data_IF_125190077857
#
_entry.id   IF_125190077857
#
_cell.length_a   1.000
_cell.length_b   1.000
_cell.length_c   1.000
_cell.angle_alpha   90.00
_cell.angle_beta   90.00
_cell.angle_gamma   90.00
#
_symmetry.space_group_name_H-M   'P 1'
#
loop_
_entity.id
_entity.type
_entity.pdbx_description
1 polymer ?
#
# COMPACT_ATOMS: atom_id res chain seq x y z
N UNK A 1 -9.92 17.37 -34.88
CA UNK A 1 -9.11 18.39 -34.60
C UNK A 1 -9.47 18.24 -33.74
N UNK A 2 -9.17 18.06 -32.29
CA UNK A 2 -9.24 18.41 -30.77
C UNK A 2 -8.22 19.64 -30.50
N UNK A 3 -8.57 21.39 -30.56
CA UNK A 3 -7.52 21.81 -30.55
C UNK A 3 -7.68 22.31 -28.80
N UNK A 4 -7.22 21.14 -28.00
CA UNK A 4 -6.96 21.38 -26.50
C UNK A 4 -6.19 23.12 -26.21
N UNK A 5 -7.11 23.51 -25.32
CA UNK A 5 -6.19 24.82 -24.90
C UNK A 5 -4.89 24.45 -24.20
N UNK A 6 -4.39 22.99 -23.89
CA UNK A 6 -3.26 23.04 -23.16
C UNK A 6 -2.91 21.76 -23.82
N UNK A 7 -1.57 21.31 -23.53
CA UNK A 7 -0.99 19.83 -24.05
C UNK A 7 -1.49 19.41 -22.96
N UNK A 8 -1.49 17.97 -22.64
CA UNK A 8 -1.97 16.70 -21.77
C UNK A 8 -0.99 15.62 -21.88
N UNK A 9 -0.63 15.28 -21.13
CA UNK A 9 0.05 13.57 -21.07
C UNK A 9 -1.01 12.65 -20.92
N UNK A 10 -1.33 11.81 -21.70
CA UNK A 10 -1.95 11.18 -21.86
C UNK A 10 -1.73 9.50 -21.16
N UNK A 11 -2.74 9.17 -19.75
CA UNK A 11 -2.89 8.08 -18.90
C UNK A 11 -3.66 7.01 -18.88
N UNK A 12 -3.00 6.27 -19.65
CA UNK A 12 -4.15 4.83 -19.50
C UNK A 12 -4.87 4.31 -18.04
N UNK A 13 -3.60 4.11 -16.95
CA UNK A 13 -4.21 3.20 -15.70
C UNK A 13 -3.34 4.08 -14.42
N UNK A 14 -3.83 3.99 -13.24
CA UNK A 14 -3.22 4.46 -12.36
C UNK A 14 -1.64 3.51 -12.20
N UNK A 15 -1.07 2.80 -12.84
CA UNK A 15 0.25 2.32 -12.90
C UNK A 15 1.26 3.39 -13.82
N UNK A 16 0.76 3.43 -15.10
CA UNK A 16 1.21 4.68 -15.91
C UNK A 16 1.25 6.04 -15.41
N UNK A 17 0.28 6.34 -14.32
CA UNK A 17 0.26 7.67 -13.89
C UNK A 17 1.62 7.36 -13.13
N UNK A 18 2.04 6.39 -12.16
CA UNK A 18 2.60 6.62 -10.94
C UNK A 18 4.15 6.39 -12.03
N UNK A 19 4.32 5.88 -12.82
CA UNK A 19 5.41 5.76 -14.07
C UNK A 19 5.91 7.07 -14.80
N UNK A 20 5.28 7.31 -14.96
CA UNK A 20 4.87 9.35 -15.89
C UNK A 20 5.67 10.05 -15.01
N UNK A 21 4.99 9.83 -13.50
CA UNK A 21 4.95 10.92 -12.69
C UNK A 21 6.39 10.88 -12.33
N UNK A 22 7.08 9.38 -12.26
CA UNK A 22 8.43 9.01 -11.12
C UNK A 22 9.81 9.34 -12.50
N UNK A 23 8.96 9.35 -14.02
CA UNK A 23 10.12 10.08 -14.85
C UNK A 23 9.69 11.36 -15.30
N UNK A 24 8.90 12.37 -15.10
CA UNK A 24 8.83 13.51 -15.53
C UNK A 24 9.07 14.56 -14.22
N UNK A 25 8.83 13.97 -13.17
CA UNK A 25 8.88 14.65 -12.06
C UNK A 25 9.59 14.22 -10.75
N UNK A 26 10.23 13.20 -10.86
CA UNK A 26 11.09 12.29 -9.83
C UNK A 26 11.49 13.07 -9.41
N UNK A 27 12.41 13.83 -9.16
CA UNK A 27 13.17 14.84 -7.77
C UNK A 27 12.09 15.71 -7.62
N UNK A 28 10.76 15.97 -8.03
CA UNK A 28 10.03 16.88 -7.10
C UNK A 28 9.63 16.09 -6.17
N UNK A 29 9.15 17.21 -4.76
CA UNK A 29 8.58 16.02 -4.00
C UNK A 29 7.35 16.16 -4.08
N UNK A 30 6.41 15.00 -3.55
CA UNK A 30 5.25 14.23 -3.59
C UNK A 30 4.52 14.13 -2.30
N UNK A 31 6.08 14.02 -1.50
CA UNK A 31 5.16 14.36 0.03
C UNK A 31 5.73 14.63 1.01
N UNK A 32 4.94 15.93 1.55
CA UNK A 32 5.75 16.43 2.47
C UNK A 32 4.62 16.73 4.21
N UNK A 33 5.74 15.85 4.71
CA UNK A 33 5.20 15.69 6.10
C UNK A 33 5.82 16.42 7.52
N UNK A 34 4.57 16.91 7.91
CA UNK A 34 5.39 17.29 9.07
C UNK A 34 5.39 16.66 10.43
N UNK A 35 6.68 16.68 10.92
CA UNK A 35 7.31 15.45 11.77
C UNK A 35 7.57 16.54 13.10
N UNK A 36 6.74 17.27 14.08
CA UNK A 36 7.43 18.24 15.23
C UNK A 36 7.53 19.27 14.71
N UNK A 37 8.96 20.04 14.41
CA UNK A 37 9.57 21.59 14.18
C UNK A 37 10.26 21.26 12.43
N UNK A 38 10.37 19.71 12.31
CA UNK A 38 10.84 19.43 10.95
C UNK A 38 9.74 19.07 9.71
N UNK A 39 9.95 18.77 8.44
CA UNK A 39 9.17 18.36 7.72
C UNK A 39 10.45 17.09 7.06
N UNK A 40 9.71 15.63 6.68
CA UNK A 40 10.07 14.78 6.14
C UNK A 40 9.51 14.65 4.77
N UNK A 41 10.27 14.69 3.65
CA UNK A 41 9.63 15.05 2.30
C UNK A 41 10.24 13.60 1.48
N UNK A 42 9.40 13.08 0.88
CA UNK A 42 9.39 12.26 -0.06
C UNK A 42 9.38 12.80 -1.86
N UNK A 43 10.58 12.49 -2.53
CA UNK A 43 9.57 12.56 -4.02
C UNK A 43 9.17 11.47 -4.99
N UNK A 44 8.61 12.18 -6.11
CA UNK A 44 8.23 10.97 -6.56
C UNK A 44 9.03 9.67 -7.16
N UNK A 45 10.19 9.77 -7.50
CA UNK A 45 11.01 8.64 -7.57
C UNK A 45 10.74 8.04 -6.49
N UNK A 46 11.00 8.32 -5.40
CA UNK A 46 11.20 7.69 -3.79
C UNK A 46 9.61 7.11 -3.75
N UNK A 47 8.38 7.84 -3.65
CA UNK A 47 7.29 7.38 -3.83
C UNK A 47 7.02 6.33 -4.42
N UNK A 48 7.46 6.28 -6.01
CA UNK A 48 7.67 4.94 -6.89
C UNK A 48 8.28 3.94 -6.19
N UNK A 49 9.09 4.17 -5.94
CA UNK A 49 10.28 2.89 -5.37
C UNK A 49 9.23 2.30 -4.07
N UNK A 50 8.77 3.30 -3.56
CA UNK A 50 7.98 2.57 -2.63
C UNK A 50 6.61 1.47 -2.38
N UNK A 51 6.26 1.84 -3.96
CA UNK A 51 4.89 1.32 -4.11
C UNK A 51 5.55 -0.02 -4.93
N UNK A 52 6.59 -0.08 -5.48
CA UNK A 52 6.67 -1.29 -5.98
C UNK A 52 7.26 -2.03 -5.32
N UNK A 53 8.01 -1.51 -4.19
CA UNK A 53 8.57 -2.45 -2.90
C UNK A 53 7.57 -3.16 -2.26
N UNK A 54 6.93 -2.42 -1.99
CA UNK A 54 5.42 -2.82 -1.39
C UNK A 54 4.50 -4.06 -1.96
N UNK A 55 4.25 -3.58 -3.05
CA UNK A 55 3.61 -4.69 -4.03
C UNK A 55 4.15 -5.64 -4.50
N UNK A 56 5.63 -5.63 -4.40
CA UNK A 56 6.38 -6.90 -4.76
C UNK A 56 6.86 -7.82 -3.52
N UNK A 57 6.48 -7.35 -2.83
CA UNK A 57 6.72 -7.83 -0.70
C UNK A 57 5.11 -8.78 -0.81
N UNK A 58 4.15 -7.68 -1.40
CA UNK A 58 2.76 -8.54 -1.28
C UNK A 58 2.50 -9.87 -2.39
N UNK A 59 2.92 -9.40 -3.48
CA UNK A 59 3.00 -10.91 -4.47
C UNK A 59 3.67 -11.93 -3.65
N UNK A 60 4.87 -11.49 -3.20
CA UNK A 60 6.06 -12.81 -2.60
C UNK A 60 5.19 -13.76 -1.24
N UNK A 61 4.20 -12.67 -0.53
CA UNK A 61 3.49 -13.07 0.18
C UNK A 61 2.08 -13.71 -0.18
N UNK A 62 1.97 -14.24 -1.42
CA UNK A 62 0.85 -14.94 -2.43
C UNK A 62 -0.14 -14.42 -2.19
N UNK A 63 -0.39 -12.72 -1.68
CA UNK A 63 -1.42 -11.68 -2.11
C UNK A 63 -1.95 -11.43 -3.58
N UNK A 64 -1.30 -11.93 -5.08
CA UNK A 64 -1.34 -11.66 -6.11
C UNK A 64 -3.05 -11.81 -6.90
N UNK A 65 -3.84 -10.47 -6.83
CA UNK A 65 -5.36 -11.18 -7.14
C UNK A 65 -5.99 -11.20 -6.01
N UNK A 66 -5.61 -11.00 -4.89
CA UNK A 66 -6.43 -10.91 -3.55
C UNK A 66 -7.21 -9.72 -3.19
N UNK A 67 -7.92 -9.58 -2.66
CA UNK A 67 -8.69 -8.52 -1.19
C UNK A 67 -8.05 -7.90 -0.71
N UNK A 68 -7.63 -6.89 -0.59
CA UNK A 68 -6.55 -6.56 0.37
C UNK A 68 -7.14 -5.14 1.25
N UNK A 69 -7.94 -4.96 2.19
CA UNK A 69 -8.42 -3.55 2.97
C UNK A 69 -7.49 -2.77 3.54
N UNK A 70 -7.78 -1.74 3.18
CA UNK A 70 -6.83 -0.38 3.94
C UNK A 70 -7.89 0.33 4.73
N UNK A 71 -7.67 0.59 6.42
CA UNK A 71 -8.20 1.39 7.19
C UNK A 71 -7.41 1.87 7.92
N UNK A 72 -7.36 2.96 8.63
CA UNK A 72 -6.69 4.41 9.09
C UNK A 72 -7.21 5.51 8.93
N UNK A 73 -6.33 6.89 9.59
CA UNK A 73 -6.09 7.99 9.14
C UNK A 73 -5.54 8.03 7.75
N UNK A 74 -5.81 9.53 7.75
CA UNK A 74 -5.10 10.19 5.90
C UNK A 74 -3.35 10.36 5.95
N UNK A 75 -2.76 9.64 5.90
CA UNK A 75 -1.68 9.40 6.18
C UNK A 75 -0.81 8.97 4.68
N UNK A 76 0.63 8.97 4.41
CA UNK A 76 1.35 8.72 3.43
C UNK A 76 1.15 7.02 3.33
N UNK A 77 1.46 6.39 3.92
CA UNK A 77 1.49 5.05 4.26
C UNK A 77 0.25 4.30 3.64
N UNK A 78 -1.12 5.15 3.89
CA UNK A 78 -2.09 4.59 3.74
C UNK A 78 -2.34 4.11 2.36
N UNK A 79 -1.90 5.97 1.64
CA UNK A 79 -1.44 5.75 0.12
C UNK A 79 -0.86 5.02 -0.70
N UNK A 80 0.00 5.08 0.07
CA UNK A 80 1.15 3.89 -0.66
C UNK A 80 0.80 2.59 -0.56
N UNK A 81 0.18 1.73 0.39
CA UNK A 81 -0.89 1.01 0.48
C UNK A 81 -1.29 0.39 -0.78
N UNK A 82 -2.45 1.69 -0.35
CA UNK A 82 -3.62 1.86 -1.60
C UNK A 82 -2.97 1.85 -3.16
N UNK A 83 -1.86 2.28 -3.46
CA UNK A 83 -1.53 2.69 -4.54
C UNK A 83 -0.40 0.83 -5.22
N UNK A 84 -0.18 0.85 -4.11
CA UNK A 84 0.46 -0.65 -4.42
C UNK A 84 -0.36 -1.71 -4.35
N UNK A 85 -1.68 -2.04 -3.78
CA UNK A 85 -2.55 -2.89 -4.21
C UNK A 85 -3.35 -2.25 -5.53
N UNK A 86 -3.67 -1.54 -5.99
CA UNK A 86 -4.38 -1.03 -7.41
C UNK A 86 -3.24 -1.07 -8.59
N UNK A 87 -2.02 -0.85 -8.44
CA UNK A 87 -1.57 -0.87 -9.52
C UNK A 87 -0.97 -1.98 -9.76
N UNK A 88 -1.21 -3.23 -9.53
CA UNK A 88 -0.93 -4.69 -9.84
C UNK A 88 -0.90 -6.00 -8.56
N UNK A 89 -1.07 -5.43 -7.58
CA UNK A 89 -1.09 -6.83 -6.75
C UNK A 89 -2.72 -7.33 -6.67
N UNK A 90 -3.47 -6.56 -6.49
CA UNK A 90 -4.81 -7.05 -6.30
C UNK A 90 -5.65 -6.28 -6.73
N UNK A 91 -6.58 -6.51 -5.53
CA UNK A 91 -8.02 -5.69 -5.19
C UNK A 91 -7.99 -4.64 -4.36
N UNK A 92 -7.77 -3.44 -3.94
CA UNK A 92 -8.00 -2.44 -2.59
C UNK A 92 -9.31 -2.62 -2.35
N UNK A 93 -9.29 -2.53 -1.21
CA UNK A 93 -10.83 -2.39 -0.25
C UNK A 93 -11.08 -1.46 0.74
N UNK A 94 -10.62 -0.37 0.49
CA UNK A 94 -10.36 0.64 1.40
C UNK A 94 -12.03 1.04 2.35
N UNK A 95 -11.70 0.91 3.78
CA UNK A 95 -12.40 0.73 4.60
C UNK A 95 -12.51 2.29 5.65
N UNK A 96 -14.17 2.32 5.70
CA UNK A 96 -14.12 3.88 6.27
C UNK A 96 -13.92 3.56 8.09
N UNK A 97 -12.98 4.69 8.24
CA UNK A 97 -12.45 4.69 9.79
C UNK A 97 -13.61 4.88 11.12
N UNK A 98 -14.37 5.38 10.48
CA UNK A 98 -15.60 5.90 11.38
C UNK A 98 -17.01 4.91 11.12
N UNK A 99 -16.43 3.38 10.69
CA UNK A 99 -17.54 2.79 11.19
C UNK A 99 -17.35 2.17 12.22
N UNK A 100 -18.49 1.64 13.23
CA UNK A 100 -18.16 1.15 14.36
C UNK A 100 -18.10 -0.80 14.38
N UNK A 101 -17.34 -1.58 15.43
CA UNK A 101 -16.93 -2.83 15.08
C UNK A 101 -17.70 -3.63 14.17
N UNK A 102 -19.13 -3.75 14.83
CA UNK A 102 -19.86 -4.63 13.97
C UNK A 102 -20.15 -4.48 12.20
N UNK A 103 -20.05 -3.09 11.80
CA UNK A 103 -19.94 -2.94 10.41
C UNK A 103 -18.70 -3.16 9.74
N UNK A 104 -17.52 -2.86 10.41
CA UNK A 104 -15.92 -3.04 10.20
C UNK A 104 -16.18 -4.58 9.47
N UNK A 105 -16.66 -5.32 10.91
CA UNK A 105 -16.73 -6.92 10.73
C UNK A 105 -17.22 -7.79 9.83
N UNK A 106 -18.84 -6.66 9.43
CA UNK A 106 -19.58 -7.64 8.61
C UNK A 106 -18.98 -6.99 7.17
N UNK A 107 -17.92 -6.00 7.00
CA UNK A 107 -17.45 -5.81 5.47
C UNK A 107 -16.25 -6.60 5.56
N UNK A 108 -15.55 -6.90 6.32
CA UNK A 108 -14.09 -7.68 6.68
C UNK A 108 -15.16 -9.39 6.13
N UNK A 109 -15.94 -9.58 6.33
CA UNK A 109 -16.54 -10.79 6.50
C UNK A 109 -16.75 -11.12 5.37
N UNK A 110 -18.03 -9.40 4.59
CA UNK A 110 -18.59 -10.13 3.45
C UNK A 110 -17.63 -9.59 2.03
N UNK A 111 -16.77 -8.97 2.25
CA UNK A 111 -15.45 -8.48 1.20
C UNK A 111 -14.53 -9.65 1.04
N UNK A 112 -14.21 -10.69 1.85
CA UNK A 112 -13.45 -11.31 1.73
C UNK A 112 -12.18 -11.32 1.19
N UNK A 113 -11.87 -10.49 2.41
CA UNK A 113 -10.39 -9.70 1.78
C UNK A 113 -9.54 -10.85 3.03
N UNK A 114 -7.96 -10.91 2.09
CA UNK A 114 -6.93 -11.91 2.99
C UNK A 114 -6.20 -11.43 4.09
N UNK A 115 -5.81 -9.70 3.03
CA UNK A 115 -5.19 -9.03 4.49
C UNK A 115 -5.47 -7.68 4.69
N UNK A 116 -5.21 -6.78 5.58
CA UNK A 116 -5.47 -5.83 5.83
C UNK A 116 -4.45 -4.79 6.63
N UNK A 117 -4.17 -3.77 5.62
CA UNK A 117 -3.27 -2.67 6.47
C UNK A 117 -4.04 -1.53 7.22
N UNK A 118 -3.70 -1.44 8.58
CA UNK A 118 -3.87 -0.71 9.37
C UNK A 118 -2.95 0.08 10.41
N UNK A 119 -4.36 1.17 10.57
CA UNK A 119 -3.14 2.29 11.77
C UNK A 119 -3.28 1.38 13.29
N UNK A 120 -2.54 1.39 14.26
CA UNK A 120 -2.38 1.06 16.17
C UNK A 120 -3.65 1.23 16.41
N UNK A 121 -4.76 2.01 15.92
CA UNK A 121 -6.22 2.41 16.55
C UNK A 121 -7.06 0.95 16.65
N UNK A 122 -6.94 0.42 15.41
CA UNK A 122 -7.68 -1.36 15.12
C UNK A 122 -7.08 -2.22 15.29
N UNK A 123 -5.61 -2.28 16.02
CA UNK A 123 -4.63 -3.59 16.24
C UNK A 123 -4.89 -4.83 17.09
N UNK A 124 -5.88 -4.48 18.26
CA UNK A 124 -6.49 -5.09 19.62
C UNK A 124 -7.79 -5.99 18.54
N UNK A 125 -8.31 -5.08 17.91
CA UNK A 125 -9.58 -5.39 17.19
C UNK A 125 -9.56 -6.11 16.34
N UNK A 126 -8.61 -6.46 14.92
CA UNK A 126 -7.94 -6.82 14.31
C UNK A 126 -7.31 -7.39 14.43
N UNK A 127 -6.85 -7.85 15.83
CA UNK A 127 -5.97 -9.73 16.03
C UNK A 127 -6.98 -10.42 16.77
N UNK A 128 -8.09 -9.65 17.64
CA UNK A 128 -9.72 -10.79 17.69
C UNK A 128 -10.40 -10.79 16.77
N UNK A 129 -10.82 -10.31 15.71
CA UNK A 129 -11.08 -11.05 14.41
C UNK A 129 -10.36 -11.77 13.95
N UNK A 130 -8.54 -11.94 14.05
CA UNK A 130 -8.07 -12.82 12.45
C UNK A 130 -7.97 -14.53 14.13
N UNK A 131 -8.20 -14.32 14.94
CA UNK A 131 -8.62 -15.04 15.53
C UNK A 131 -9.68 -16.08 15.97
N UNK A 132 -10.78 -15.19 15.70
CA UNK A 132 -12.20 -15.88 15.41
C UNK A 132 -12.58 -16.16 14.68
N UNK A 133 -11.17 -16.01 13.46
CA UNK A 133 -11.44 -16.22 11.89
C UNK A 133 -12.39 -16.03 11.24
N UNK A 134 -12.77 -14.33 10.94
CA UNK A 134 -13.56 -13.51 10.66
C UNK A 134 -13.55 -13.88 9.12
N UNK A 135 -14.24 -13.85 8.19
CA UNK A 135 -14.09 -14.18 6.71
C UNK A 135 -12.95 -15.08 6.38
N UNK A 136 -11.67 -14.27 5.72
CA UNK A 136 -10.53 -15.04 4.82
C UNK A 136 -10.04 -14.54 5.43
N UNK A 137 -9.39 -13.07 6.78
CA UNK A 137 -8.13 -12.40 7.08
C UNK A 137 -7.46 -13.57 7.74
N UNK A 138 -6.16 -12.87 7.08
CA UNK A 138 -4.96 -13.97 7.48
C UNK A 138 -3.94 -13.17 8.00
N UNK A 139 -3.68 -12.07 6.93
CA UNK A 139 -2.31 -11.18 7.42
C UNK A 139 -2.77 -9.48 7.90
N UNK A 140 -2.30 -9.47 9.16
CA UNK A 140 -1.90 -7.65 9.36
C UNK A 140 -0.83 -7.03 9.40
N UNK A 141 -1.49 -6.21 8.67
CA UNK A 141 -0.14 -5.08 8.15
C UNK A 141 0.07 -3.99 9.01
N UNK A 142 0.61 -3.72 10.00
CA UNK A 142 0.61 -2.20 10.69
C UNK A 142 1.55 -0.93 9.93
N UNK A 143 0.48 -0.03 9.54
CA UNK A 143 0.83 1.17 9.09
C UNK A 143 2.09 1.81 10.30
N UNK A 144 2.16 1.49 11.73
CA UNK A 144 3.31 1.90 12.73
C UNK A 144 4.07 0.80 13.15
N UNK A 145 4.17 -0.21 13.07
CA UNK A 145 5.48 -0.88 13.04
C UNK A 145 6.44 -0.27 12.44
N UNK A 146 8.05 -0.48 13.07
CA UNK A 146 9.20 -0.11 12.41
C UNK A 146 9.81 -1.78 11.69
N UNK A 147 9.46 -2.68 12.02
CA UNK A 147 9.97 -4.17 12.16
C UNK A 147 8.64 -5.23 12.53
N UNK A 148 8.61 -6.52 11.37
CA UNK A 148 7.65 -7.18 11.87
C UNK A 148 7.68 -7.89 13.45
N UNK A 149 6.57 -7.93 14.12
CA UNK A 149 5.88 -8.01 15.41
C UNK A 149 5.39 -9.19 15.66
N UNK A 150 4.95 -10.62 16.23
CA UNK A 150 4.28 -11.15 17.03
C UNK A 150 3.05 -11.45 16.02
N UNK A 151 3.25 -11.87 14.45
CA UNK A 151 3.03 -12.71 13.56
C UNK A 151 1.99 -10.93 12.98
N UNK A 152 2.43 -9.86 12.90
CA UNK A 152 1.64 -8.84 12.41
C UNK A 152 3.09 -8.32 11.53
N UNK A 153 2.89 -8.34 10.48
CA UNK A 153 3.99 -7.92 9.22
C UNK A 153 4.15 -6.00 9.59
N UNK A 154 5.03 -5.59 9.78
CA UNK A 154 5.45 -4.02 9.08
C UNK A 154 5.21 -3.78 7.82
N UNK A 155 4.74 -2.47 7.41
CA UNK A 155 4.62 -1.78 5.81
C UNK A 155 5.97 -1.22 5.79
N UNK A 156 6.53 -0.73 6.46
CA UNK A 156 7.90 -0.24 6.54
C UNK A 156 9.30 -1.60 5.96
N UNK A 157 8.70 -2.51 6.70
CA UNK A 157 9.65 -3.61 6.78
C UNK A 157 9.36 -4.39 5.30
N UNK A 158 8.03 -4.83 4.79
CA UNK A 158 7.68 -4.99 3.46
C UNK A 158 8.18 -4.30 2.74
N UNK A 159 8.33 -3.04 2.74
CA UNK A 159 8.89 -2.24 1.58
C UNK A 159 9.97 -2.30 1.34
N UNK A 160 10.97 -2.37 2.48
CA UNK A 160 12.40 -2.78 2.57
C UNK A 160 12.72 -3.96 1.58
N UNK A 161 12.21 -4.87 2.02
CA UNK A 161 12.11 -6.35 1.61
C UNK A 161 11.99 -6.73 -0.02
N UNK A 162 10.48 -5.93 -0.17
CA UNK A 162 10.38 -6.03 -1.44
C UNK A 162 11.21 -5.36 -2.66
N UNK A 163 12.36 -4.21 -1.94
CA UNK A 163 12.99 -3.78 -2.49
C UNK A 163 14.26 -4.24 -2.73
N UNK A 164 14.54 -4.74 -2.06
CA UNK A 164 16.07 -6.61 -1.95
C UNK A 164 15.44 -7.11 -3.05
N UNK A 165 14.45 -7.88 -2.97
CA UNK A 165 13.99 -8.92 -3.46
C UNK A 165 13.83 -8.27 -5.83
N UNK A 166 13.74 -7.05 -6.06
CA UNK A 166 13.59 -6.10 -6.98
C UNK A 166 15.11 -5.91 -7.27
N UNK A 167 16.41 -5.83 -6.61
CA UNK A 167 17.73 -5.60 -6.68
C UNK A 167 18.19 -7.08 -7.25
N UNK A 168 17.63 -8.10 -6.48
CA UNK A 168 18.26 -9.72 -6.30
C UNK A 168 17.56 -9.86 -8.32
N UNK A 169 15.95 -9.92 -8.14
CA UNK A 169 16.05 -10.21 -9.71
C UNK A 169 16.45 -10.01 -10.64
N UNK A 170 17.18 -8.24 -10.80
CA UNK A 170 18.13 -7.29 -11.38
C UNK A 170 19.25 -7.59 -11.55
N UNK A 171 20.35 -8.34 -10.61
CA UNK A 171 21.67 -8.98 -10.80
C UNK A 171 21.22 -10.28 -11.20
N UNK A 172 20.33 -10.98 -10.88
CA UNK A 172 20.61 -12.47 -11.83
C UNK A 172 19.86 -12.22 -13.11
N UNK A 173 19.80 -11.46 -13.71
CA UNK A 173 19.60 -10.83 -15.37
C UNK A 173 18.20 -11.90 -15.60
N UNK A 174 17.16 -12.05 -14.80
CA UNK A 174 15.70 -12.37 -14.81
C UNK A 174 15.07 -11.32 -15.34
N UNK A 175 15.40 -10.69 -16.51
CA UNK A 175 14.41 -10.05 -17.33
C UNK A 175 13.23 -10.48 -17.86
N UNK A 176 12.29 -9.94 -16.71
CA UNK A 176 10.83 -9.91 -17.61
C UNK A 176 10.53 -8.97 -18.22
#
# INVERSE_FOLDING_TARGET
>A
MANGLYEYIEISDLKDMLEKSGELYGENIAYKIKNDDKYITFTHKEVRKMINGLGTALINMGLKGKRIAVIGENRYEWEIAYLAIATGTGVVVPLDKSLPENELRNLIERSGVEAIFYTQKYEDLLIKMKHEAVGKLKHLISMDLEEHQDGIYSEKELIKTGRELITDYKILNLSF
#
